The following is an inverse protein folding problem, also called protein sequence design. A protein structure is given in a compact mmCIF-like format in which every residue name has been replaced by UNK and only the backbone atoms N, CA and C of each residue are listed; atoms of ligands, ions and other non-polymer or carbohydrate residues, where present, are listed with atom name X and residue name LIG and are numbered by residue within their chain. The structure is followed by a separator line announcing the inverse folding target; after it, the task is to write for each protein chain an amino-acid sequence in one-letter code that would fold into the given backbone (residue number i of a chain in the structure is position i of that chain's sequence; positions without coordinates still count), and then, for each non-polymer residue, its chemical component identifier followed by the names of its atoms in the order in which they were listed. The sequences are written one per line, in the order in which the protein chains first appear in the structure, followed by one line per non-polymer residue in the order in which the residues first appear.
data_IF_583534872228
#
_entry.id   IF_583534872228
#
_cell.length_a   1.000
_cell.length_b   1.000
_cell.length_c   1.000
_cell.angle_alpha   90.00
_cell.angle_beta   90.00
_cell.angle_gamma   90.00
#
_symmetry.space_group_name_H-M   'P 1'
#
loop_
_entity.id
_entity.type
_entity.pdbx_description
1 polymer ?
#
# COMPACT_ATOMS: atom_id res chain seq x y z
N UNK A 1 22.29 -18.90 -17.19
CA UNK A 1 21.87 -19.61 -18.12
C UNK A 1 22.87 -18.69 -19.78
N UNK A 2 23.31 -17.78 -19.42
CA UNK A 2 23.92 -17.01 -20.34
C UNK A 2 24.88 -17.74 -21.46
N UNK A 3 24.63 -17.67 -22.39
CA UNK A 3 25.10 -19.26 -23.63
C UNK A 3 24.83 -20.45 -23.67
N UNK A 4 23.46 -20.64 -23.24
CA UNK A 4 22.85 -22.10 -23.17
C UNK A 4 21.93 -21.51 -24.59
N UNK A 5 21.92 -22.25 -25.29
CA UNK A 5 20.87 -22.22 -26.46
C UNK A 5 19.63 -22.84 -25.89
N UNK A 6 18.43 -22.30 -26.13
CA UNK A 6 16.87 -22.52 -25.79
C UNK A 6 16.84 -24.16 -25.93
N UNK A 7 17.26 -24.74 -27.47
CA UNK A 7 17.25 -26.36 -27.53
C UNK A 7 18.05 -26.74 -26.47
N UNK A 8 19.10 -26.32 -26.02
CA UNK A 8 19.45 -27.33 -24.93
C UNK A 8 19.05 -27.03 -23.82
N UNK A 9 18.07 -26.39 -23.62
CA UNK A 9 17.49 -26.21 -21.67
C UNK A 9 16.58 -27.01 -21.85
N UNK A 10 17.04 -27.63 -20.22
CA UNK A 10 16.02 -28.86 -19.51
C UNK A 10 15.79 -28.36 -18.36
N UNK A 11 14.66 -29.22 -17.82
CA UNK A 11 14.49 -29.33 -16.53
C UNK A 11 15.47 -28.77 -15.43
N UNK A 12 16.36 -30.11 -15.51
CA UNK A 12 17.07 -29.88 -14.41
C UNK A 12 18.03 -28.45 -14.63
N UNK A 13 18.28 -28.40 -15.77
CA UNK A 13 19.37 -26.76 -15.84
C UNK A 13 18.57 -25.81 -14.79
N UNK A 14 17.05 -25.63 -15.67
CA UNK A 14 16.14 -24.55 -15.19
C UNK A 14 16.57 -24.81 -13.97
N UNK A 15 15.91 -25.89 -13.17
CA UNK A 15 15.73 -25.74 -11.71
C UNK A 15 16.99 -25.62 -10.80
N UNK A 16 18.40 -26.08 -11.43
CA UNK A 16 19.83 -25.36 -10.68
C UNK A 16 19.93 -24.05 -11.08
N UNK A 17 19.35 -23.18 -12.24
CA UNK A 17 19.24 -21.54 -12.43
C UNK A 17 18.48 -21.14 -11.01
N UNK A 18 17.00 -21.30 -11.26
CA UNK A 18 16.43 -21.36 -9.84
C UNK A 18 17.15 -21.11 -8.91
N UNK A 19 17.26 -22.67 -8.22
CA UNK A 19 17.94 -22.15 -6.62
C UNK A 19 18.97 -21.67 -7.18
N UNK A 20 19.71 -21.06 -7.66
CA UNK A 20 21.10 -20.05 -7.29
C UNK A 20 20.65 -18.90 -7.63
N UNK A 21 19.45 -18.42 -8.52
CA UNK A 21 19.07 -16.81 -8.79
C UNK A 21 18.29 -16.71 -7.26
N UNK A 22 17.84 -17.51 -6.72
CA UNK A 22 16.86 -17.16 -5.60
C UNK A 22 17.48 -17.40 -4.75
N UNK A 23 19.05 -17.97 -4.43
CA UNK A 23 19.86 -17.58 -3.03
C UNK A 23 19.60 -15.88 -2.86
N UNK A 24 19.94 -14.99 -3.78
CA UNK A 24 20.25 -13.78 -3.72
C UNK A 24 18.60 -12.89 -3.81
N UNK A 25 17.68 -13.49 -4.17
CA UNK A 25 16.33 -12.94 -4.60
C UNK A 25 15.26 -13.12 -3.47
N UNK A 26 14.48 -12.37 -3.28
CA UNK A 26 12.96 -11.97 -2.67
C UNK A 26 12.25 -13.01 -3.35
N UNK A 27 10.94 -13.67 -2.85
CA UNK A 27 9.82 -14.40 -3.65
C UNK A 27 9.56 -13.78 -4.70
N UNK A 28 9.02 -12.46 -4.51
CA UNK A 28 8.00 -11.74 -5.62
C UNK A 28 9.23 -11.54 -7.00
N UNK A 29 10.29 -11.27 -6.54
CA UNK A 29 11.38 -11.25 -8.08
C UNK A 29 11.41 -12.51 -8.55
N UNK A 30 11.97 -13.71 -7.51
CA UNK A 30 11.67 -15.14 -8.73
C UNK A 30 10.31 -14.93 -9.27
N UNK A 31 9.26 -15.18 -8.16
CA UNK A 31 8.21 -15.52 -8.93
C UNK A 31 7.88 -14.75 -10.71
N UNK A 32 8.13 -13.45 -10.38
CA UNK A 32 8.02 -12.52 -11.32
C UNK A 32 8.89 -13.16 -12.65
N UNK A 33 10.27 -13.27 -12.07
CA UNK A 33 11.27 -14.16 -13.15
C UNK A 33 10.97 -15.47 -14.08
N UNK A 34 10.47 -16.45 -12.95
CA UNK A 34 9.51 -17.45 -13.89
C UNK A 34 8.30 -17.19 -14.44
N UNK A 35 7.48 -16.24 -13.98
CA UNK A 35 6.85 -16.06 -14.88
C UNK A 35 6.93 -15.57 -16.57
N UNK A 36 7.38 -14.35 -16.26
CA UNK A 36 7.67 -14.31 -17.83
C UNK A 36 8.92 -15.11 -18.39
N UNK A 37 9.89 -15.57 -17.80
CA UNK A 37 10.58 -16.63 -18.42
C UNK A 37 9.85 -18.19 -18.97
N UNK A 38 8.80 -17.81 -18.13
CA UNK A 38 7.85 -19.64 -18.69
C UNK A 38 6.64 -18.98 -20.23
N UNK A 39 6.37 -17.60 -20.04
CA UNK A 39 5.75 -17.25 -21.44
C UNK A 39 6.55 -17.00 -22.26
N UNK A 40 7.98 -16.62 -22.42
CA UNK A 40 9.25 -16.95 -23.76
C UNK A 40 8.88 -18.13 -24.07
N UNK A 41 9.24 -19.35 -22.94
CA UNK A 41 9.16 -20.33 -23.64
C UNK A 41 8.06 -21.19 -23.75
N UNK A 42 6.67 -20.70 -23.52
CA UNK A 42 5.54 -20.84 -24.08
C UNK A 42 5.25 -20.58 -25.71
N UNK A 43 5.62 -19.33 -25.43
CA UNK A 43 5.87 -19.01 -27.04
C UNK A 43 6.77 -19.39 -27.92
N UNK A 44 7.99 -19.87 -27.51
CA UNK A 44 8.81 -20.78 -28.42
C UNK A 44 8.36 -22.03 -28.52
N UNK A 45 7.89 -22.53 -27.69
CA UNK A 45 6.37 -24.09 -27.93
C UNK A 45 6.06 -23.75 -29.26
N UNK A 46 4.99 -22.29 -29.12
CA UNK A 46 3.93 -22.42 -29.96
C UNK A 46 4.85 -21.99 -31.71
N UNK A 47 6.38 -21.76 -31.37
CA UNK A 47 6.90 -21.49 -32.46
C UNK A 47 7.73 -22.73 -32.75
N UNK A 48 7.47 -23.41 -32.38
CA UNK A 48 8.46 -25.03 -32.43
C UNK A 48 9.74 -25.26 -32.14
N UNK A 49 10.19 -24.14 -31.79
CA UNK A 49 11.63 -24.19 -31.17
C UNK A 49 11.90 -24.98 -29.68
N UNK A 50 10.87 -24.86 -29.23
CA UNK A 50 11.31 -25.86 -28.20
C UNK A 50 9.87 -26.93 -27.93
N UNK A 51 10.49 -27.70 -27.77
CA UNK A 51 9.24 -29.04 -27.96
C UNK A 51 8.81 -29.73 -26.37
N UNK A 52 9.68 -29.15 -25.65
CA UNK A 52 8.71 -29.19 -23.94
C UNK A 52 9.10 -28.12 -22.96
N UNK A 53 7.98 -28.15 -22.25
CA UNK A 53 8.07 -27.25 -21.24
C UNK A 53 8.99 -27.15 -20.07
N UNK A 54 10.03 -27.01 -19.87
CA UNK A 54 10.70 -27.78 -18.89
C UNK A 54 10.67 -27.00 -17.70
N UNK A 55 10.05 -25.66 -17.62
CA UNK A 55 9.65 -24.63 -16.55
C UNK A 55 8.87 -25.42 -16.19
N UNK A 56 7.55 -25.89 -16.31
CA UNK A 56 6.46 -26.34 -15.62
C UNK A 56 6.85 -27.02 -14.80
N UNK A 57 5.73 -27.17 -12.96
CA UNK A 57 6.00 -27.77 -12.46
C UNK A 57 7.56 -27.39 -11.55
N UNK A 58 8.16 -26.17 -11.92
CA UNK A 58 9.33 -26.12 -11.38
C UNK A 58 9.46 -25.03 -9.55
N UNK A 59 9.67 -25.64 -8.64
CA UNK A 59 9.32 -25.12 -7.62
C UNK A 59 9.78 -23.83 -7.33
N UNK A 60 9.23 -22.58 -6.81
CA UNK A 60 10.37 -21.21 -6.80
C UNK A 60 11.17 -21.45 -5.60
N UNK A 61 12.92 -21.28 -5.15
CA UNK A 61 13.35 -21.27 -4.36
C UNK A 61 13.52 -19.67 -4.26
N UNK A 62 13.53 -19.27 -3.10
CA UNK A 62 13.69 -17.84 -3.00
C UNK A 62 14.70 -17.20 -1.37
N UNK A 63 15.72 -16.20 -1.43
CA UNK A 63 16.10 -15.71 0.16
C UNK A 63 14.89 -14.98 1.00
N UNK A 64 14.31 -16.27 1.68
CA UNK A 64 13.35 -15.27 2.79
C UNK A 64 13.98 -14.10 3.44
N UNK A 65 15.24 -13.53 3.98
CA UNK A 65 15.82 -13.03 4.38
C UNK A 65 15.67 -11.86 3.65
N UNK A 66 15.02 -11.85 2.14
CA UNK A 66 15.26 -10.32 1.08
C UNK A 66 14.05 -10.57 1.06
N UNK A 67 12.82 -10.68 1.67
CA UNK A 67 11.30 -10.78 1.67
C UNK A 67 11.45 -9.31 2.50
N UNK A 68 10.65 -8.13 1.40
CA UNK A 68 10.47 -7.14 1.85
C UNK A 68 9.42 -6.86 3.19
N UNK A 69 9.73 -6.47 4.71
CA UNK A 69 8.82 -6.38 5.40
C UNK A 69 8.12 -4.63 5.07
N UNK A 70 7.08 -4.85 4.99
CA UNK A 70 6.03 -3.56 4.93
C UNK A 70 6.04 -2.54 6.39
N UNK A 71 7.00 -1.69 5.34
CA UNK A 71 7.11 -0.15 6.39
C UNK A 71 5.85 0.34 6.51
N UNK A 72 5.37 1.21 7.82
CA UNK A 72 4.71 1.93 8.34
C UNK A 72 4.75 2.69 9.09
N UNK A 73 4.35 4.22 9.47
CA UNK A 73 4.50 4.49 10.63
C UNK A 73 3.51 4.41 11.83
N UNK A 74 3.55 4.27 13.12
CA UNK A 74 2.55 4.23 13.86
C UNK A 74 1.76 5.33 14.17
N UNK A 75 0.79 5.50 14.95
CA UNK A 75 -0.29 6.52 14.97
C UNK A 75 0.66 7.85 15.68
N UNK A 76 1.62 7.78 16.61
CA UNK A 76 2.03 8.85 17.17
C UNK A 76 3.38 9.74 15.63
N UNK A 77 4.29 8.76 15.22
CA UNK A 77 5.00 8.85 14.19
C UNK A 77 3.58 10.06 12.83
N UNK A 78 3.29 9.02 12.88
CA UNK A 78 2.10 9.12 12.03
C UNK A 78 1.85 10.98 12.40
N UNK A 79 0.97 11.27 13.58
CA UNK A 79 0.82 12.40 13.55
C UNK A 79 1.84 13.65 13.68
N UNK A 80 3.28 13.41 13.88
CA UNK A 80 4.41 13.98 14.11
C UNK A 80 4.53 14.10 12.94
N UNK A 81 5.09 13.65 12.45
CA UNK A 81 4.84 13.89 10.05
C UNK A 81 3.91 15.06 10.11
N UNK A 82 2.54 14.20 10.35
CA UNK A 82 1.43 15.15 9.85
C UNK A 82 1.23 16.67 10.32
N UNK A 83 1.88 17.00 11.58
CA UNK A 83 2.44 18.47 12.37
C UNK A 83 3.91 18.77 11.33
N UNK A 84 4.44 18.25 11.25
CA UNK A 84 5.62 18.66 10.54
C UNK A 84 5.15 19.38 9.44
N UNK A 85 4.91 18.68 8.79
CA UNK A 85 4.38 18.84 7.26
C UNK A 85 3.50 20.45 7.63
N UNK A 86 2.23 20.06 7.95
CA UNK A 86 1.51 21.38 8.29
C UNK A 86 1.91 22.63 9.00
N UNK A 87 3.24 22.63 9.44
CA UNK A 87 3.68 23.71 10.36
C UNK A 87 5.25 24.21 8.91
N UNK A 88 5.22 23.42 8.04
CA UNK A 88 6.63 23.51 7.37
C UNK A 88 5.76 23.73 5.68
N UNK A 89 5.00 23.86 5.35
CA UNK A 89 4.36 23.97 4.20
C UNK A 89 5.20 25.40 3.66
N UNK A 90 4.98 24.61 1.76
CA UNK A 90 5.23 26.25 1.43
C UNK A 90 5.05 25.86 -0.43
N UNK A 91 3.99 26.95 -0.81
CA UNK A 91 3.12 26.34 -2.09
C UNK A 91 4.44 26.56 -3.33
N UNK A 92 5.94 26.95 -3.03
CA UNK A 92 6.92 26.87 -4.02
C UNK A 92 7.22 25.17 -4.38
N UNK A 93 7.26 24.44 -3.14
CA UNK A 93 7.34 23.03 -3.08
C UNK A 93 6.41 22.10 -3.06
N UNK A 94 5.73 21.82 -3.81
CA UNK A 94 4.42 21.21 -3.43
C UNK A 94 4.79 19.65 -2.80
N UNK A 95 6.00 18.86 -2.53
CA UNK A 95 6.64 17.45 -2.39
C UNK A 95 5.31 17.34 -0.90
N UNK A 96 5.52 18.32 0.04
CA UNK A 96 5.03 18.14 1.48
C UNK A 96 3.35 18.16 1.04
N UNK A 97 2.93 18.80 0.67
CA UNK A 97 1.65 18.43 -0.07
C UNK A 97 0.92 17.40 -0.58
N UNK A 98 2.08 16.64 -1.32
CA UNK A 98 1.60 15.28 -1.17
C UNK A 98 1.64 14.26 -0.89
N UNK A 99 2.29 14.41 -0.34
CA UNK A 99 2.64 13.67 1.13
C UNK A 99 1.53 13.54 2.06
N UNK A 100 1.24 14.85 2.61
CA UNK A 100 0.00 15.14 3.37
C UNK A 100 -1.33 14.63 2.69
N UNK A 101 -1.15 14.75 1.42
CA UNK A 101 -2.44 14.30 0.58
C UNK A 101 -2.58 12.71 1.08
N UNK A 102 -1.44 11.89 0.59
CA UNK A 102 -1.18 11.04 0.40
C UNK A 102 -1.46 10.51 2.11
N UNK A 103 -1.75 10.82 3.28
CA UNK A 103 -1.74 10.34 4.45
C UNK A 103 -2.69 10.66 4.62
N UNK A 104 -3.91 11.02 4.06
CA UNK A 104 -5.50 11.45 4.53
C UNK A 104 -5.86 10.51 3.09
N UNK A 105 -5.49 10.10 1.84
CA UNK A 105 -6.24 9.12 1.06
C UNK A 105 -5.64 7.85 1.18
N UNK A 106 -4.55 7.94 0.88
CA UNK A 106 -3.76 6.12 0.73
C UNK A 106 -3.50 6.51 -0.52
N UNK A 107 -3.75 7.37 -1.59
CA UNK A 107 -3.52 7.73 -2.75
C UNK A 107 -2.60 7.13 -3.44
N UNK A 108 -1.87 5.90 -4.53
CA UNK A 108 -0.87 6.04 -5.49
C UNK A 108 -0.01 7.69 -5.68
N UNK A 109 1.17 7.52 -5.73
CA UNK A 109 2.09 9.15 -6.04
C UNK A 109 1.58 9.13 -7.77
N UNK A 110 1.27 8.26 -8.28
CA UNK A 110 1.17 8.98 -9.57
C UNK A 110 -0.42 9.50 -10.17
N UNK A 111 -1.56 9.17 -8.93
CA UNK A 111 -2.66 9.50 -9.16
C UNK A 111 -2.68 10.87 -8.52
N UNK A 112 -1.74 10.72 -7.59
CA UNK A 112 -1.63 12.51 -6.29
C UNK A 112 -1.32 13.14 -7.58
N UNK A 113 0.09 12.77 -8.07
CA UNK A 113 0.44 13.82 -9.79
C UNK A 113 0.03 14.51 -10.56
N UNK A 114 -0.92 13.56 -10.67
CA UNK A 114 -2.13 13.29 -11.81
C UNK A 114 -3.45 14.50 -11.86
N UNK A 115 -3.56 15.04 -10.54
CA UNK A 115 -4.81 16.01 -10.00
C UNK A 115 -4.49 16.98 -10.52
N UNK A 116 -5.94 17.71 -11.71
CA UNK A 116 -6.20 19.10 -11.54
C UNK A 116 -7.32 19.67 -10.79
N UNK A 117 -7.05 20.88 -10.79
CA UNK A 117 -8.31 21.42 -9.80
C UNK A 117 -10.00 20.75 -10.11
N UNK A 118 -10.19 20.84 -11.27
CA UNK A 118 -11.20 19.79 -11.64
C UNK A 118 -11.81 18.48 -11.13
N UNK A 119 -10.81 17.74 -10.16
CA UNK A 119 -10.61 16.86 -9.64
C UNK A 119 -11.03 17.00 -8.36
N UNK A 120 -11.30 18.16 -7.56
CA UNK A 120 -11.31 18.31 -6.11
C UNK A 120 -12.19 19.18 -6.43
N UNK A 121 -13.53 18.82 -5.45
CA UNK A 121 -14.65 19.42 -5.21
C UNK A 121 -14.70 19.50 -4.04
N UNK A 122 -14.69 21.16 -3.44
CA UNK A 122 -14.49 21.70 -1.94
C UNK A 122 -15.75 21.74 -1.26
N UNK A 123 -16.68 21.65 -2.08
CA UNK A 123 -18.73 21.74 -1.23
C UNK A 123 -18.54 20.20 -1.09
N UNK A 124 -18.35 19.68 -1.19
CA UNK A 124 -18.61 17.99 -1.24
C UNK A 124 -17.31 17.31 -0.63
N UNK A 125 -16.03 18.24 -0.34
CA UNK A 125 -14.96 17.55 0.45
C UNK A 125 -14.52 16.30 0.06
N UNK A 126 -14.30 16.63 -1.30
CA UNK A 126 -13.94 14.82 -2.65
C UNK A 126 -13.34 15.29 -3.49
N UNK A 127 -12.30 14.13 -3.78
CA UNK A 127 -11.49 14.26 -4.75
C UNK A 127 -11.94 12.83 -5.82
N UNK A 128 -11.97 12.94 -7.05
CA UNK A 128 -11.91 12.17 -7.71
C UNK A 128 -10.47 11.40 -8.37
N UNK A 129 -10.07 10.31 -8.47
CA UNK A 129 -9.36 10.12 -8.82
C UNK A 129 -9.42 8.75 -9.87
N UNK A 130 -9.31 9.22 -11.14
CA UNK A 130 -9.68 8.69 -12.21
C UNK A 130 -8.82 8.82 -13.65
N UNK A 131 -7.35 9.33 -13.65
CA UNK A 131 -6.14 9.30 -13.94
C UNK A 131 -4.79 9.20 -12.98
N UNK A 132 -3.52 8.42 -13.59
CA UNK A 132 -2.35 8.90 -13.42
C UNK A 132 -1.33 9.38 -14.28
N UNK A 133 -0.50 9.83 -13.35
CA UNK A 133 0.68 10.53 -14.01
C UNK A 133 1.87 9.49 -14.60
N UNK A 134 2.55 9.62 -15.77
CA UNK A 134 3.14 9.01 -16.28
C UNK A 134 4.55 9.88 -16.30
N UNK A 135 5.37 9.65 -15.56
CA UNK A 135 6.78 10.20 -14.93
C UNK A 135 8.07 10.60 -16.11
N UNK A 136 8.20 9.57 -17.06
CA UNK A 136 9.04 9.33 -18.31
C UNK A 136 7.90 9.81 -19.33
N UNK A 137 6.95 10.09 -19.58
CA UNK A 137 6.48 10.92 -20.57
C UNK A 137 5.66 11.86 -20.86
N UNK A 138 5.70 12.86 -19.38
CA UNK A 138 5.16 13.75 -18.69
C UNK A 138 3.64 13.96 -19.14
N UNK A 139 3.01 12.67 -19.53
CA UNK A 139 1.43 12.57 -20.00
C UNK A 139 0.64 11.68 -18.81
N UNK A 140 -0.58 12.62 -18.92
CA UNK A 140 -1.69 11.40 -18.24
C UNK A 140 -1.94 10.10 -18.74
N UNK A 141 -2.27 9.52 -18.42
CA UNK A 141 -2.35 7.94 -18.38
C UNK A 141 -3.89 7.75 -17.18
N UNK A 142 -4.40 6.36 -18.15
CA UNK A 142 -5.64 6.10 -17.53
C UNK A 142 -4.80 5.23 -15.76
N UNK A 143 -6.34 4.91 -15.44
CA UNK A 143 -5.67 4.58 -13.92
C UNK A 143 -5.13 2.98 -14.07
N UNK A 144 -4.55 2.23 -13.26
CA UNK A 144 -3.87 0.77 -13.43
C UNK A 144 -5.07 -0.13 -13.75
N UNK A 145 -6.44 0.19 -13.65
CA UNK A 145 -7.46 -0.63 -13.58
C UNK A 145 -8.83 0.09 -13.33
N UNK A 146 -9.92 -0.28 -13.65
CA UNK A 146 -11.33 0.36 -13.39
C UNK A 146 -11.43 0.86 -12.00
N UNK A 147 -10.94 -0.64 -11.40
CA UNK A 147 -11.47 -0.26 -9.82
C UNK A 147 -10.93 0.91 -9.29
N UNK A 148 -9.55 1.50 -10.01
CA UNK A 148 -9.07 2.27 -9.54
C UNK A 148 -9.68 3.65 -9.46
N UNK A 149 -10.79 3.76 -10.42
CA UNK A 149 -11.52 4.84 -10.24
C UNK A 149 -12.37 4.75 -9.63
N UNK A 150 -12.02 5.98 -8.32
CA UNK A 150 -13.44 6.39 -7.42
C UNK A 150 -13.37 7.86 -6.62
N UNK A 151 -14.02 8.32 -5.98
CA UNK A 151 -14.44 9.42 -5.66
C UNK A 151 -13.50 9.11 -4.11
N UNK A 152 -13.04 10.23 -2.86
CA UNK A 152 -12.24 10.11 -1.99
C UNK A 152 -13.21 11.07 -1.12
N UNK A 153 -13.86 10.65 -0.34
CA UNK A 153 -13.71 11.90 1.07
C UNK A 153 -12.48 12.17 1.76
N UNK A 154 -12.24 13.84 1.69
CA UNK A 154 -10.88 13.90 2.27
C UNK A 154 -11.39 14.83 3.63
N UNK A 155 -11.45 14.94 4.58
CA UNK A 155 -11.55 16.39 5.59
C UNK A 155 -11.31 17.36 5.43
N UNK A 156 -12.06 18.38 5.89
CA UNK A 156 -11.90 19.86 5.35
C UNK A 156 -10.13 20.47 5.42
N UNK A 157 -10.12 19.95 6.51
CA UNK A 157 -8.53 21.00 7.10
C UNK A 157 -7.14 20.43 6.03
N UNK A 158 -7.20 19.27 5.26
CA UNK A 158 -6.34 18.98 4.50
C UNK A 158 -6.87 19.45 3.77
N UNK A 159 -7.94 19.48 2.93
CA UNK A 159 -7.93 20.17 1.60
C UNK A 159 -7.94 21.45 1.63
N UNK A 160 -8.01 22.49 2.59
CA UNK A 160 -8.10 23.63 3.36
C UNK A 160 -6.22 24.03 3.00
N UNK A 161 -5.64 23.14 3.44
CA UNK A 161 -4.16 22.93 2.92
C UNK A 161 -3.85 23.31 1.83
N UNK A 162 -4.33 21.88 0.95
CA UNK A 162 -4.40 21.76 -0.65
C UNK A 162 -4.70 22.98 -1.47
N UNK A 163 -5.57 23.98 -0.88
CA UNK A 163 -6.08 25.28 -1.49
C UNK A 163 -5.29 26.15 -1.53
N UNK A 164 -4.26 26.10 -1.09
CA UNK A 164 -2.71 26.92 -0.50
C UNK A 164 -2.02 27.33 -2.24
N UNK A 165 -1.99 25.86 -2.96
CA UNK A 165 -1.57 25.94 -4.00
C UNK A 165 -1.96 26.12 -5.43
N UNK A 166 -3.51 27.11 -4.89
CA UNK A 166 -3.90 27.96 -6.32
C UNK A 166 -3.34 28.73 -6.70
N UNK A 167 -2.38 29.54 -5.46
CA UNK A 167 -1.28 30.53 -5.58
C UNK A 167 -0.50 30.43 -6.95
N UNK A 168 -0.32 29.39 -7.21
CA UNK A 168 0.66 28.51 -8.31
C UNK A 168 -0.35 28.88 -9.48
N UNK A 169 -0.97 29.35 -9.38
CA UNK A 169 -1.89 29.52 -11.05
C UNK A 169 -1.44 28.87 -12.21
N UNK A 170 -1.94 27.60 -11.76
CA UNK A 170 -1.59 26.48 -12.65
C UNK A 170 -2.61 25.54 -12.77
N UNK A 171 -3.10 24.62 -13.70
CA UNK A 171 -4.58 23.86 -14.13
C UNK A 171 -4.39 22.35 -13.33
N UNK A 172 -2.69 22.02 -12.95
CA UNK A 172 -2.66 21.03 -12.02
C UNK A 172 -2.59 21.35 -10.75
N UNK A 173 -2.86 20.53 -10.30
CA UNK A 173 -2.93 20.85 -8.48
C UNK A 173 -1.32 20.95 -7.54
N UNK A 174 -0.42 20.30 -8.04
CA UNK A 174 0.53 20.40 -7.67
C UNK A 174 1.91 20.25 -8.70
N UNK A 175 2.30 21.66 -8.99
CA UNK A 175 3.04 22.27 -9.97
C UNK A 175 3.88 22.88 -9.06
N UNK A 176 5.20 22.88 -9.17
CA UNK A 176 5.88 23.84 -8.09
C UNK A 176 6.62 25.30 -9.10
N UNK A 177 7.30 25.79 -8.17
CA UNK A 177 7.56 26.98 -8.75
C UNK A 177 8.47 26.87 -10.22
N UNK A 178 8.97 25.52 -10.28
CA UNK A 178 9.83 25.44 -11.34
C UNK A 178 8.73 25.08 -12.75
N UNK A 179 7.16 25.28 -12.77
CA UNK A 179 6.25 24.64 -13.69
C UNK A 179 6.57 23.47 -13.68
N UNK A 180 7.04 22.24 -12.87
CA UNK A 180 6.93 20.75 -12.61
C UNK A 180 6.40 19.99 -11.68
N UNK A 181 5.50 18.95 -12.14
CA UNK A 181 5.45 17.90 -11.05
C UNK A 181 6.26 17.18 -10.62
N UNK A 182 6.37 17.51 -9.29
CA UNK A 182 7.54 16.93 -8.54
C UNK A 182 7.49 15.05 -9.03
N UNK A 183 8.96 14.64 -9.19
CA UNK A 183 9.23 13.49 -9.15
C UNK A 183 8.75 12.53 -8.49
N UNK A 184 8.61 11.23 -8.47
CA UNK A 184 9.02 10.26 -7.52
C UNK A 184 10.04 10.18 -6.27
N UNK A 185 11.49 10.51 -7.25
CA UNK A 185 12.74 10.47 -6.63
C UNK A 185 12.59 12.00 -5.71
N UNK A 186 11.87 13.11 -6.06
CA UNK A 186 12.20 14.04 -5.08
C UNK A 186 11.28 14.40 -4.37
N UNK A 187 10.15 13.40 -4.44
CA UNK A 187 9.41 13.44 -2.89
C UNK A 187 9.72 12.51 -2.18
N UNK A 188 10.20 11.38 -2.75
CA UNK A 188 10.86 10.74 -1.43
C UNK A 188 11.62 10.61 -0.83
N UNK A 189 12.77 11.69 -1.49
CA UNK A 189 13.79 12.55 -0.64
C UNK A 189 13.56 13.41 0.41
N UNK A 190 12.24 14.23 -0.15
CA UNK A 190 11.53 15.04 0.28
C UNK A 190 10.94 13.97 1.85
N UNK A 191 10.07 13.31 1.62
CA UNK A 191 9.59 12.22 2.67
C UNK A 191 10.99 11.81 3.60
N UNK A 192 12.32 11.30 3.28
CA UNK A 192 13.17 10.69 3.85
C UNK A 192 13.73 12.20 4.86
N UNK A 193 13.88 13.41 4.08
CA UNK A 193 14.40 14.54 5.02
C UNK A 193 13.23 14.88 5.96
N UNK A 194 12.28 15.06 6.32
CA UNK A 194 11.24 14.94 6.88
C UNK A 194 10.78 13.77 7.98
N UNK A 195 11.42 12.34 7.78
CA UNK A 195 11.34 11.73 8.55
C UNK A 195 12.84 11.77 9.86
N UNK A 196 13.96 12.04 8.86
CA UNK A 196 15.25 12.46 9.61
C UNK A 196 15.17 13.53 10.48
N UNK A 197 14.60 14.70 10.36
CA UNK A 197 14.37 16.09 11.15
C UNK A 197 13.10 15.45 12.23
N UNK A 198 12.22 14.49 12.05
CA UNK A 198 11.41 13.97 13.38
C UNK A 198 12.61 13.03 13.98
N UNK A 199 13.76 12.31 13.60
CA UNK A 199 14.30 11.48 14.82
C UNK A 199 13.38 10.07 14.51
N UNK A 200 12.94 9.81 13.11
CA UNK A 200 11.70 8.65 12.86
C UNK A 200 12.62 8.09 11.84
N UNK A 201 13.45 6.52 12.79
CA UNK A 201 14.37 5.53 11.87
C UNK A 201 13.60 4.53 11.28
N UNK A 202 13.13 4.78 9.71
CA UNK A 202 12.89 3.68 9.22
C UNK A 202 13.55 4.04 7.57
N UNK A 203 14.57 3.50 7.21
CA UNK A 203 15.53 3.37 6.37
C UNK A 203 14.78 2.94 4.64
N UNK A 204 13.88 2.08 5.27
CA UNK A 204 13.24 1.16 4.25
C UNK A 204 11.57 2.36 3.58
N UNK A 205 11.22 3.59 4.47
CA UNK A 205 10.41 3.64 4.32
C UNK A 205 10.33 4.70 3.20
N UNK A 206 9.10 5.06 2.28
CA UNK A 206 8.76 5.36 0.74
C UNK A 206 7.75 6.11 0.48
N UNK A 207 7.24 6.71 -0.05
CA UNK A 207 6.25 7.08 -0.34
C UNK A 207 4.87 5.83 -0.39
N UNK A 208 5.06 5.03 -0.94
CA UNK A 208 4.42 3.94 -0.87
C UNK A 208 4.13 3.46 0.48
N UNK A 209 4.64 3.55 1.48
CA UNK A 209 4.73 3.14 2.70
C UNK A 209 3.35 3.98 3.21
N UNK A 210 3.43 5.29 2.78
CA UNK A 210 1.91 6.15 3.60
C UNK A 210 0.90 5.67 3.26
N UNK A 211 0.69 4.90 2.15
CA UNK A 211 -0.37 3.78 1.93
C UNK A 211 -0.67 3.08 2.84
N UNK A 212 0.87 2.35 2.68
CA UNK A 212 0.25 1.12 4.41
C UNK A 212 -0.25 2.03 6.06
N UNK A 213 0.73 2.99 6.13
CA UNK A 213 0.17 3.53 7.32
C UNK A 213 -1.33 4.28 6.96
N UNK A 214 -1.94 4.68 6.43
CA UNK A 214 -3.10 4.70 5.99
C UNK A 214 -4.18 3.92 6.45
N UNK A 215 -3.69 2.53 6.17
CA UNK A 215 -4.65 1.60 6.43
C UNK A 215 -4.60 0.91 7.15
N UNK A 216 -3.08 1.37 8.33
CA UNK A 216 -2.91 0.82 9.54
C UNK A 216 -3.55 1.65 10.56
N UNK A 217 -3.15 3.02 10.03
CA UNK A 217 -4.46 3.64 11.15
C UNK A 217 -5.76 3.78 11.08
N UNK A 218 -6.42 3.36 9.85
CA UNK A 218 -7.76 2.93 9.57
C UNK A 218 -7.87 2.12 10.01
N UNK A 219 -7.38 1.06 10.22
CA UNK A 219 -8.06 -0.62 10.62
C UNK A 219 -7.52 -0.15 12.10
N UNK A 220 -6.52 0.38 12.52
CA UNK A 220 -6.49 1.03 14.32
C UNK A 220 -7.94 1.51 15.07
N UNK A 221 -8.82 2.30 14.41
CA UNK A 221 -10.00 2.92 14.46
C UNK A 221 -11.10 2.18 13.88
N UNK A 222 -10.78 0.88 13.47
CA UNK A 222 -12.00 -0.46 13.16
C UNK A 222 -12.36 -0.31 12.38
N UNK A 223 -12.44 0.53 11.22
CA UNK A 223 -12.88 0.81 9.52
C UNK A 223 -12.93 -0.57 8.94
N UNK A 224 -13.63 -0.81 8.68
CA UNK A 224 -14.17 -2.50 7.84
C UNK A 224 -13.04 -2.53 7.16
N UNK A 225 -12.50 -3.47 6.78
CA UNK A 225 -11.41 -3.44 5.82
C UNK A 225 -11.66 -3.81 4.16
N UNK A 226 -13.21 -3.93 3.51
CA UNK A 226 -13.66 -3.77 2.38
C UNK A 226 -13.59 -2.05 2.31
N UNK A 227 -14.19 -1.75 3.30
CA UNK A 227 -14.46 -0.17 2.59
C UNK A 227 -13.15 0.20 2.70
N UNK A 228 -12.28 0.30 3.23
CA UNK A 228 -10.58 0.65 3.49
C UNK A 228 -10.40 0.18 1.54
N UNK A 229 -10.38 -1.34 1.36
CA UNK A 229 -9.76 -1.84 0.44
C UNK A 229 -10.63 -1.20 -1.30
N UNK A 230 -11.91 -0.72 -1.07
CA UNK A 230 -12.59 0.65 -1.90
C UNK A 230 -12.08 1.72 -1.97
N UNK A 231 -11.64 2.33 -0.71
CA UNK A 231 -10.94 3.22 -1.13
C UNK A 231 -9.97 3.23 -1.22
N UNK A 232 -9.14 2.55 -1.28
CA UNK A 232 -7.45 2.58 -2.04
C UNK A 232 -7.90 2.38 -3.21
N UNK A 233 -9.11 1.82 -4.23
CA UNK A 233 -8.69 0.92 -5.40
C UNK A 233 -8.04 -0.16 -5.65
N UNK A 234 -8.39 -1.20 -4.81
CA UNK A 234 -8.53 -2.50 -4.96
C UNK A 234 -9.61 -3.45 -5.63
N UNK A 235 -9.13 -3.54 -6.92
CA UNK A 235 -9.87 -4.97 -7.71
C UNK A 235 -10.62 -5.68 -6.64
N UNK A 236 -10.06 -6.30 -5.61
CA UNK A 236 -10.05 -7.94 -4.79
C UNK A 236 -9.59 -7.23 -3.75
N UNK A 237 -10.67 -7.69 -2.74
CA UNK A 237 -9.87 -7.20 -1.08
C UNK A 237 -9.17 -8.52 -0.69
N UNK A 238 -8.92 -9.47 -1.31
CA UNK A 238 -7.66 -10.34 -1.30
C UNK A 238 -6.24 -9.81 -1.12
N UNK A 239 -6.23 -8.75 -1.69
CA UNK A 239 -4.96 -8.02 -1.95
C UNK A 239 -5.04 -6.90 -0.85
N UNK A 240 -6.36 -6.78 -0.12
CA UNK A 240 -5.65 -5.68 0.87
C UNK A 240 -5.68 -6.93 2.44
N UNK A 241 -6.64 -7.90 2.45
CA UNK A 241 -6.19 -8.76 3.21
C UNK A 241 -4.81 -9.24 3.08
N UNK A 242 -4.57 -9.79 1.94
CA UNK A 242 -3.26 -10.98 1.99
C UNK A 242 -1.73 -9.80 2.46
N UNK A 243 -1.83 -8.47 1.93
CA UNK A 243 -0.77 -7.44 2.91
C UNK A 243 -1.24 -7.24 4.01
N UNK A 244 -2.17 -6.90 4.64
CA UNK A 244 -2.28 -6.57 5.99
C UNK A 244 -2.72 -7.65 6.94
N UNK A 245 -2.62 -8.78 6.48
CA UNK A 245 -3.00 -9.76 7.28
C UNK A 245 -2.37 -9.91 9.06
N UNK A 246 -1.11 -9.34 9.23
CA UNK A 246 -0.53 -9.53 10.66
C UNK A 246 -0.91 -8.38 11.27
N UNK A 247 -1.51 -7.42 10.59
CA UNK A 247 -2.10 -6.37 11.71
C UNK A 247 -3.58 -6.50 11.63
N UNK A 248 -4.34 -7.43 10.73
CA UNK A 248 -5.59 -7.83 10.97
C UNK A 248 -5.01 -8.66 12.32
N UNK A 249 -4.33 -9.90 12.45
CA UNK A 249 -4.20 -10.45 13.50
C UNK A 249 -4.17 -9.84 14.78
N UNK A 250 -3.34 -9.00 14.66
CA UNK A 250 -3.23 -7.80 15.97
C UNK A 250 -4.35 -7.34 16.52
N UNK A 251 -5.18 -7.03 15.42
CA UNK A 251 -6.88 -6.35 16.18
C UNK A 251 -7.87 -7.34 16.53
N UNK A 252 -7.32 -8.91 16.03
CA UNK A 252 -8.76 -9.73 16.37
C UNK A 252 -8.76 -10.05 18.05
N UNK A 253 -7.88 -10.48 18.40
CA UNK A 253 -8.02 -10.21 20.18
C UNK A 253 -8.95 -8.95 20.89
N UNK A 254 -9.00 -7.91 20.13
CA UNK A 254 -9.78 -6.86 20.85
C UNK A 254 -11.24 -6.86 20.08
N UNK A 255 -11.26 -7.34 18.76
CA UNK A 255 -12.57 -7.83 18.05
C UNK A 255 -13.06 -8.96 18.88
N UNK A 256 -12.35 -9.95 19.37
CA UNK A 256 -13.18 -11.25 19.71
C UNK A 256 -13.70 -10.54 21.44
N UNK A 257 -13.11 -9.57 21.84
CA UNK A 257 -13.70 -9.10 23.31
C UNK A 257 -14.80 -8.06 22.82
N UNK A 258 -14.98 -7.98 21.77
CA UNK A 258 -16.05 -6.88 21.35
C UNK A 258 -17.41 -7.22 20.94
N UNK A 259 -17.06 -8.62 20.51
CA UNK A 259 -18.20 -9.31 19.83
C UNK A 259 -18.57 -10.16 20.91
N UNK A 260 -17.94 -10.61 22.07
CA UNK A 260 -18.45 -11.26 23.31
C UNK A 260 -19.13 -10.61 24.27
N UNK A 261 -19.02 -9.05 24.08
CA UNK A 261 -19.43 -8.20 24.99
C UNK A 261 -21.06 -7.59 24.39
N UNK A 262 -20.63 -7.89 22.70
CA UNK A 262 -22.31 -7.39 22.15
C UNK A 262 -22.96 -9.15 22.14
N UNK A 263 -22.63 -9.99 21.79
CA UNK A 263 -23.34 -11.17 22.10
C UNK A 263 -23.88 -11.70 23.42
N UNK A 264 -23.29 -11.02 24.27
CA UNK A 264 -23.60 -11.27 26.02
C UNK A 264 -25.08 -9.82 25.95
N UNK A 265 -24.94 -9.46 25.78
CA UNK A 265 -25.91 -7.93 25.52
C UNK A 265 -26.90 -8.54 24.69
N UNK A 266 -27.36 -9.73 23.98
CA UNK A 266 -28.67 -9.82 23.14
C UNK A 266 -29.35 -10.58 24.35
N UNK A 267 -28.93 -10.94 25.37
CA UNK A 267 -29.63 -11.39 26.42
C UNK A 267 -30.05 -10.97 27.87
N UNK A 268 -31.36 -9.76 27.53
CA UNK A 268 -32.09 -9.17 28.52
C UNK A 268 -31.89 -9.29 29.83
N UNK A 269 -32.05 -10.37 30.31
CA UNK A 269 -31.76 -11.03 31.89
C UNK A 269 -30.67 -12.19 31.89
N UNK A 270 -29.23 -12.14 31.94
CA UNK A 270 -28.61 -12.92 32.26
C UNK A 270 -28.02 -13.06 33.56
N UNK A 271 -28.62 -12.00 34.40
CA UNK A 271 -28.15 -12.01 35.64
C UNK A 271 -29.76 -12.95 36.19
N UNK A 272 -30.52 -13.05 35.71
CA UNK A 272 -31.30 -13.86 36.32
C UNK A 272 -31.65 -15.87 36.17
N UNK A 273 -31.31 -15.69 34.48
CA UNK A 273 -30.91 -16.67 33.59
C UNK A 273 -29.76 -18.00 34.83
N UNK A 274 -28.12 -16.99 35.56
CA UNK A 274 -27.74 -17.34 35.62
C UNK A 274 -26.97 -16.78 37.18
N UNK A 275 -27.33 -16.88 38.17
CA UNK A 275 -27.30 -16.13 39.74
C UNK A 275 -25.49 -16.38 40.04
N UNK A 276 -25.32 -17.58 39.53
CA UNK A 276 -24.20 -17.92 40.52
C UNK A 276 -22.93 -17.88 39.92
N UNK A 277 -23.16 -17.46 38.22
CA UNK A 277 -21.93 -17.27 37.33
C UNK A 277 -20.98 -16.24 37.77
N UNK A 278 -21.22 -15.53 38.39
CA UNK A 278 -20.20 -14.25 39.08
C UNK A 278 -19.31 -14.77 40.55
N UNK A 279 -19.49 -16.47 41.03
CA UNK A 279 -18.56 -16.44 41.97
C UNK A 279 -17.60 -17.77 41.91
N UNK A 280 -17.65 -18.02 40.37
CA UNK A 280 -16.23 -18.78 39.72
C UNK A 280 -15.05 -18.61 39.10
N UNK A 281 -15.39 -17.18 39.06
CA UNK A 281 -14.24 -16.71 38.12
C UNK A 281 -12.85 -16.01 39.15
N UNK A 282 -12.71 -16.81 40.53
CA UNK A 282 -11.56 -16.30 41.28
C UNK A 282 -10.86 -17.77 41.13
N UNK A 283 -9.97 -17.81 41.03
CA UNK A 283 -8.23 -19.14 41.14
C UNK A 283 -8.26 -19.77 39.61
N UNK A 284 -7.89 -19.44 38.43
CA UNK A 284 -6.70 -20.24 38.14
C UNK A 284 -5.39 -19.25 37.39
N UNK A 285 -5.23 -18.68 38.41
CA UNK A 285 -3.44 -18.39 38.20
C UNK A 285 -3.27 -18.71 39.46
N UNK A 286 -2.38 -19.73 39.67
CA UNK A 286 -1.42 -19.98 40.93
C UNK A 286 -1.19 -21.99 40.43
N UNK A 287 -0.01 -22.22 39.96
CA UNK A 287 1.21 -23.12 40.06
C UNK A 287 2.30 -22.65 38.33
#
# INVERSE_FOLDING_TARGET
LSGIPIEEMDRRLYRKFIAEFGKDHAKSTVSKFNSLYHACVKDAMYDGDVTKDFIAGTDIVYNRKKTRKIDYLNIEETKKLTNYLTTTLNHNFTAKYMILLAIATGARLGEIQALTWKDINFNFYTIDINKSWKETTKKFQPTKNESSKRIIRVDETTLHFIQDLKQNNHDMVFVNQYNTVPTSSAVNKTLRTCLKELEIDKPSFHFHSIRHTHVAYLLSKNIDLYIISKRLGHSDISTTSRVYSYLIDEYKNRADNQISKFISNLYDNSDELYPDSKKNYVNYHGN
#
